data_IF_429569513909
#
_entry.id   IF_429569513909
#
_cell.length_a   1.000
_cell.length_b   1.000
_cell.length_c   1.000
_cell.angle_alpha   90.00
_cell.angle_beta   90.00
_cell.angle_gamma   90.00
#
_symmetry.space_group_name_H-M   'P 1'
#
loop_
_entity.id
_entity.type
_entity.pdbx_description
1 polymer ?
#
# COMPACT_ATOMS: atom_id res chain seq x y z
N UNK A 1 20.88 15.24 -3.51
CA UNK A 1 21.84 13.61 -4.11
C UNK A 1 21.85 14.13 -5.54
N UNK A 2 21.16 15.28 -6.16
CA UNK A 2 21.01 15.78 -7.23
C UNK A 2 20.22 14.85 -8.44
N UNK A 3 19.41 14.26 -7.97
CA UNK A 3 18.41 13.09 -8.89
C UNK A 3 17.60 14.52 -9.14
N UNK A 4 16.84 14.31 -10.73
CA UNK A 4 15.55 15.00 -11.56
C UNK A 4 14.29 14.59 -10.89
N UNK A 5 13.02 15.43 -11.14
CA UNK A 5 12.11 15.52 -10.04
C UNK A 5 11.23 13.83 -11.11
N UNK A 6 11.83 13.41 -12.32
CA UNK A 6 10.93 12.09 -12.80
C UNK A 6 11.88 10.97 -11.98
N UNK A 7 13.48 11.20 -11.79
CA UNK A 7 13.44 10.26 -11.15
C UNK A 7 12.91 9.17 -9.51
N UNK A 8 12.14 10.25 -9.09
CA UNK A 8 11.99 9.65 -7.37
C UNK A 8 10.15 9.79 -7.72
N UNK A 9 9.53 8.69 -7.20
CA UNK A 9 8.18 8.19 -7.17
C UNK A 9 7.79 8.48 -5.57
N UNK A 10 7.01 9.38 -4.89
CA UNK A 10 6.67 8.99 -3.55
C UNK A 10 5.12 8.26 -3.75
N UNK A 11 4.82 7.62 -2.66
CA UNK A 11 3.45 6.66 -2.85
C UNK A 11 3.10 6.91 -1.62
N UNK A 12 1.58 7.13 -1.05
CA UNK A 12 1.25 6.61 0.29
C UNK A 12 0.28 5.30 -0.03
N UNK A 13 0.33 4.75 0.70
CA UNK A 13 -0.77 3.23 0.65
C UNK A 13 -2.15 3.71 1.25
N UNK A 14 -2.36 5.06 1.28
CA UNK A 14 -3.86 5.97 1.97
C UNK A 14 -4.34 5.04 3.05
N UNK A 15 -3.12 4.21 4.15
CA UNK A 15 -4.00 3.85 5.36
C UNK A 15 -4.47 5.25 6.27
N UNK A 16 -6.13 4.19 6.69
CA UNK A 16 -6.46 5.60 7.22
C UNK A 16 -6.35 5.53 8.83
N UNK A 17 -5.27 3.99 9.51
CA UNK A 17 -4.85 4.07 10.60
C UNK A 17 -3.74 5.21 10.56
N UNK A 18 -3.04 5.50 9.80
CA UNK A 18 -1.65 6.45 9.85
C UNK A 18 -1.90 7.97 10.50
N UNK A 19 -0.75 7.75 11.12
CA UNK A 19 -0.93 9.96 11.61
C UNK A 19 -1.51 10.57 10.66
N UNK A 20 -1.90 11.63 11.02
CA UNK A 20 -2.54 12.58 10.56
C UNK A 20 -1.35 13.60 9.94
N UNK A 21 -1.51 14.15 8.92
CA UNK A 21 -0.70 15.13 8.31
C UNK A 21 -0.92 16.16 8.84
N UNK A 22 -0.12 17.43 9.19
CA UNK A 22 -0.58 18.68 9.72
C UNK A 22 -1.80 19.37 9.32
N UNK A 23 -0.78 19.43 7.87
CA UNK A 23 -2.04 20.78 7.31
C UNK A 23 -2.85 19.85 5.93
N UNK A 24 -3.10 18.49 6.06
CA UNK A 24 -3.50 17.61 5.15
C UNK A 24 -4.74 17.50 5.34
N UNK A 25 -6.20 17.99 4.30
CA UNK A 25 -7.38 17.52 4.55
C UNK A 25 -8.10 17.75 5.81
N UNK A 26 -7.50 18.89 6.38
CA UNK A 26 -8.09 20.17 7.63
C UNK A 26 -10.18 20.48 7.32
N UNK A 27 -10.38 20.34 6.08
CA UNK A 27 -11.42 20.49 5.61
C UNK A 27 -12.51 19.24 5.80
N UNK A 28 -11.93 18.12 6.17
CA UNK A 28 -12.96 16.83 6.60
C UNK A 28 -13.10 16.52 7.92
N UNK A 29 -12.20 17.47 8.39
CA UNK A 29 -12.51 17.27 9.95
C UNK A 29 -13.44 17.99 10.58
N UNK A 30 -13.93 17.95 11.26
CA UNK A 30 -15.44 18.55 11.99
C UNK A 30 -15.06 19.43 13.25
N UNK A 31 -13.91 19.01 13.58
CA UNK A 31 -13.02 19.57 15.18
C UNK A 31 -11.68 19.94 14.72
N UNK A 32 -11.42 21.32 14.78
CA UNK A 32 -9.85 21.65 14.28
C UNK A 32 -8.65 20.55 15.55
N UNK A 33 -7.90 20.42 14.97
CA UNK A 33 -6.77 19.73 16.06
C UNK A 33 -6.55 20.74 16.98
N UNK A 34 -6.30 20.30 18.21
CA UNK A 34 -5.46 21.06 18.94
C UNK A 34 -4.30 21.79 18.76
N UNK A 35 -3.06 22.40 19.75
CA UNK A 35 -2.46 23.14 19.77
C UNK A 35 -1.04 21.67 20.10
N UNK A 36 -1.55 20.76 21.35
CA UNK A 36 -0.49 19.73 21.27
C UNK A 36 -0.76 18.37 19.93
N UNK A 37 -1.92 18.22 19.27
CA UNK A 37 -2.01 17.41 18.51
C UNK A 37 -1.48 17.84 16.88
N UNK A 38 -1.50 19.27 16.82
CA UNK A 38 -0.49 19.89 16.06
C UNK A 38 0.99 19.59 16.25
N UNK A 39 1.37 20.03 17.22
CA UNK A 39 2.70 19.75 17.40
C UNK A 39 3.08 18.31 17.61
N UNK A 40 2.43 17.50 18.01
CA UNK A 40 3.24 15.47 17.34
C UNK A 40 2.93 15.66 16.33
N UNK A 41 1.78 15.84 15.78
CA UNK A 41 1.97 15.33 13.86
C UNK A 41 3.07 16.37 13.22
N UNK A 42 3.17 17.65 13.25
CA UNK A 42 4.49 18.30 12.75
C UNK A 42 5.55 17.67 13.14
N UNK A 43 5.82 17.17 14.73
CA UNK A 43 7.09 16.82 15.06
C UNK A 43 7.33 15.10 14.29
N UNK A 44 6.42 14.50 14.18
CA UNK A 44 6.64 13.03 13.43
C UNK A 44 6.52 13.14 11.54
N UNK A 45 6.10 14.31 11.19
CA UNK A 45 6.23 14.13 9.74
C UNK A 45 7.46 15.09 9.54
N UNK A 46 8.28 16.45 10.01
CA UNK A 46 9.76 16.13 9.89
C UNK A 46 10.44 15.24 10.54
N UNK A 47 10.28 14.05 11.15
CA UNK A 47 10.64 12.74 11.48
C UNK A 47 10.82 12.07 9.98
N UNK A 48 9.48 12.12 9.74
CA UNK A 48 9.28 11.42 8.10
C UNK A 48 9.87 11.55 7.03
N UNK A 49 9.84 12.85 6.86
CA UNK A 49 10.86 13.52 6.25
C UNK A 49 11.89 13.57 6.16
N UNK A 50 13.26 13.56 6.76
CA UNK A 50 14.23 13.20 7.00
C UNK A 50 14.90 12.12 6.73
N UNK A 51 13.83 10.82 7.40
CA UNK A 51 13.95 9.35 7.38
C UNK A 51 13.49 8.87 5.64
N UNK A 52 12.60 9.66 5.14
CA UNK A 52 12.63 9.59 3.27
C UNK A 52 13.87 9.86 2.90
N UNK A 53 14.56 11.25 3.18
CA UNK A 53 15.85 11.85 2.30
C UNK A 53 16.58 10.68 2.46
N UNK A 54 17.02 10.20 4.03
CA UNK A 54 18.05 9.27 4.29
C UNK A 54 17.85 8.02 3.10
N UNK A 55 17.10 7.63 3.57
CA UNK A 55 16.54 6.24 2.40
C UNK A 55 16.82 6.04 1.07
N UNK A 56 16.56 7.24 0.62
CA UNK A 56 16.55 7.59 -0.89
C UNK A 56 18.20 7.92 -0.77
N UNK A 57 19.18 8.40 0.29
CA UNK A 57 20.60 8.57 0.14
C UNK A 57 21.33 6.86 0.31
N UNK A 58 20.64 6.39 0.97
CA UNK A 58 21.18 5.04 0.98
C UNK A 58 20.85 3.78 0.14
N UNK A 59 19.60 4.11 -0.39
CA UNK A 59 19.03 3.74 -1.65
C UNK A 59 20.30 4.06 -2.79
N UNK A 60 20.58 5.35 -3.21
CA UNK A 60 21.57 5.36 -3.68
C UNK A 60 23.10 5.06 -3.77
N UNK A 61 23.54 4.75 -2.66
CA UNK A 61 24.54 4.34 -2.34
C UNK A 61 24.65 2.94 -2.31
N UNK A 62 23.74 2.12 -2.73
CA UNK A 62 23.59 0.61 -2.65
C UNK A 62 23.35 0.22 -4.06
N UNK A 63 23.26 0.84 -5.09
CA UNK A 63 22.65 1.28 -6.95
C UNK A 63 23.79 -0.14 -7.33
N UNK A 64 23.36 -1.01 -7.86
CA UNK A 64 24.11 -2.30 -8.46
C UNK A 64 23.60 -2.47 -9.83
N UNK A 65 23.81 -2.93 -11.01
CA UNK A 65 23.14 -3.84 -11.88
C UNK A 65 22.27 -4.16 -11.11
N UNK A 66 21.08 -4.45 -12.29
CA UNK A 66 20.06 -5.74 -12.07
C UNK A 66 19.20 -5.57 -12.98
N UNK A 67 18.13 -6.40 -12.70
CA UNK A 67 17.34 -7.08 -13.85
C UNK A 67 16.00 -7.08 -13.62
N UNK A 68 14.70 -5.56 -13.94
CA UNK A 68 13.49 -5.73 -13.68
C UNK A 68 12.42 -6.94 -14.69
N UNK A 69 11.45 -7.19 -13.95
CA UNK A 69 10.33 -8.18 -15.03
C UNK A 69 9.23 -7.65 -13.98
N UNK A 70 7.62 -7.66 -14.57
CA UNK A 70 6.83 -7.73 -14.67
C UNK A 70 6.10 -9.27 -14.56
N UNK A 71 5.33 -9.00 -13.57
CA UNK A 71 4.22 -10.53 -13.75
C UNK A 71 2.92 -9.90 -13.26
N UNK A 72 1.89 -10.22 -13.62
CA UNK A 72 0.84 -10.01 -12.70
C UNK A 72 -0.61 -11.24 -12.53
N UNK A 73 -0.70 -10.87 -11.56
CA UNK A 73 -1.77 -12.14 -11.01
C UNK A 73 -3.31 -11.32 -10.18
N UNK A 74 -3.64 -11.82 -9.40
CA UNK A 74 -5.18 -11.49 -8.76
C UNK A 74 -5.40 -12.03 -7.66
N UNK A 75 -6.21 -10.74 -7.15
CA UNK A 75 -6.67 -11.10 -5.61
C UNK A 75 -8.16 -10.31 -4.78
N UNK A 76 -8.91 -11.54 -4.77
CA UNK A 76 -10.13 -11.08 -4.77
C UNK A 76 -11.14 -10.61 -3.18
N UNK A 77 -9.84 -9.87 -2.26
CA UNK A 77 -10.75 -9.39 -1.38
C UNK A 77 -11.25 -7.57 -1.50
N UNK A 78 -10.97 -7.58 -2.86
CA UNK A 78 -11.70 -5.74 -2.86
C UNK A 78 -13.16 -5.96 -3.43
N UNK A 79 -13.80 -4.86 -2.67
CA UNK A 79 -15.24 -4.53 -3.12
C UNK A 79 -15.23 -3.30 -3.69
N UNK A 80 -16.60 -3.58 -4.60
CA UNK A 80 -16.77 -2.30 -4.82
C UNK A 80 -17.61 -1.48 -3.87
N UNK A 81 -17.58 -0.12 -3.03
CA UNK A 81 -17.93 0.58 -2.47
C UNK A 81 -18.97 1.45 -2.57
N UNK A 82 -19.82 1.84 -4.25
CA UNK A 82 -20.53 3.09 -4.44
C UNK A 82 -22.12 2.22 -4.35
N UNK A 83 -22.84 1.81 -3.36
CA UNK A 83 -23.68 1.84 -3.94
C UNK A 83 -24.97 2.86 -4.25
N UNK A 84 -25.52 2.49 -5.59
CA UNK A 84 -26.24 3.44 -6.52
C UNK A 84 -27.95 2.97 -6.16
N UNK A 85 -28.89 4.00 -5.81
CA UNK A 85 -29.89 3.35 -6.27
C UNK A 85 -30.72 4.32 -7.32
N UNK A 86 -31.30 3.77 -8.27
CA UNK A 86 -31.96 4.71 -9.28
C UNK A 86 -30.72 4.97 -9.74
N UNK A 87 -29.50 4.41 -10.41
CA UNK A 87 -28.39 4.99 -10.53
C UNK A 87 -27.90 6.02 -10.27
N UNK A 88 -27.79 6.35 -8.97
CA UNK A 88 -27.90 7.28 -8.35
C UNK A 88 -26.65 7.29 -6.88
N UNK A 89 -25.79 7.53 -6.68
CA UNK A 89 -24.81 7.34 -5.46
C UNK A 89 -25.53 7.48 -4.30
N UNK A 90 -25.84 6.61 -3.23
CA UNK A 90 -26.73 6.91 -1.81
C UNK A 90 -25.63 6.81 -0.76
N UNK A 91 -24.28 6.47 -1.28
CA UNK A 91 -23.52 6.45 0.30
C UNK A 91 -22.02 5.07 -0.05
N UNK A 92 -21.59 4.61 1.23
CA UNK A 92 -20.66 3.81 1.35
C UNK A 92 -21.51 2.22 1.16
N UNK A 93 -21.12 1.27 0.95
CA UNK A 93 -21.39 0.26 1.43
C UNK A 93 -21.23 -0.85 0.58
N UNK A 94 -21.74 -2.36 -0.02
CA UNK A 94 -21.29 -3.03 -0.99
C UNK A 94 -21.87 -2.93 -1.95
N UNK A 95 -21.60 -2.80 -3.29
CA UNK A 95 -22.34 -2.80 -4.06
C UNK A 95 -21.54 -4.35 -5.34
N UNK A 96 -22.07 -5.58 -5.39
CA UNK A 96 -21.45 -6.55 -5.92
C UNK A 96 -21.21 -6.51 -7.07
N UNK A 97 -22.66 -5.60 -7.93
CA UNK A 97 -22.49 -5.05 -9.72
C UNK A 97 -21.59 -4.08 -9.78
N UNK A 98 -20.77 -3.35 -8.92
CA UNK A 98 -19.87 -2.67 -9.53
C UNK A 98 -18.45 -2.92 -9.97
N UNK A 99 -18.32 -2.02 -10.65
CA UNK A 99 -17.10 -2.60 -11.06
C UNK A 99 -15.45 -2.94 -9.70
N UNK A 100 -14.54 -3.93 -10.11
CA UNK A 100 -13.57 -4.13 -9.26
C UNK A 100 -12.56 -4.37 -9.93
N UNK A 101 -11.23 -3.96 -10.06
CA UNK A 101 -9.97 -4.60 -10.38
C UNK A 101 -9.64 -5.78 -9.32
N UNK A 102 -9.23 -6.28 -9.42
CA UNK A 102 -8.73 -8.06 -9.11
C UNK A 102 -6.70 -7.96 -8.88
N UNK A 103 -6.88 -7.15 -10.04
CA UNK A 103 -5.17 -7.55 -10.92
C UNK A 103 -4.19 -6.68 -9.82
N UNK A 104 -2.94 -7.58 -9.59
CA UNK A 104 -2.24 -7.62 -8.75
C UNK A 104 -0.98 -7.50 -9.38
N UNK A 105 -0.40 -6.54 -10.39
CA UNK A 105 0.74 -6.20 -11.19
C UNK A 105 1.78 -6.40 -9.84
N UNK A 106 2.90 -6.84 -10.27
CA UNK A 106 4.30 -7.01 -9.11
C UNK A 106 5.16 -7.00 -10.32
N UNK A 107 6.06 -6.03 -9.79
CA UNK A 107 7.57 -5.58 -10.23
C UNK A 107 8.19 -6.04 -9.51
N UNK A 108 9.46 -7.25 -10.03
CA UNK A 108 10.15 -7.88 -9.58
C UNK A 108 11.54 -7.40 -9.95
N UNK A 109 12.60 -7.20 -8.89
CA UNK A 109 14.14 -6.42 -9.35
C UNK A 109 15.08 -7.58 -8.48
N UNK A 110 15.64 -7.94 -9.51
CA UNK A 110 17.05 -9.29 -9.46
C UNK A 110 18.04 -8.41 -9.74
N UNK A 111 19.38 -9.26 -8.54
CA UNK A 111 20.68 -8.63 -9.20
C UNK A 111 21.54 -8.84 -10.29
N UNK A 112 22.69 -9.03 -10.74
CA UNK A 112 23.33 -9.48 -11.59
C UNK A 112 23.64 -11.04 -11.52
N UNK A 113 23.15 -11.80 -10.69
CA UNK A 113 23.07 -13.13 -10.02
C UNK A 113 22.12 -13.60 -10.13
N UNK A 114 20.72 -13.02 -10.53
CA UNK A 114 19.29 -13.35 -10.47
C UNK A 114 18.95 -13.65 -9.40
N UNK A 115 19.40 -13.06 -8.13
CA UNK A 115 18.65 -12.95 -6.85
C UNK A 115 17.73 -11.71 -6.38
N UNK A 116 16.40 -12.56 -5.86
CA UNK A 116 15.53 -11.25 -5.94
C UNK A 116 15.98 -10.32 -4.79
N UNK A 117 16.19 -8.89 -4.98
CA UNK A 117 16.45 -7.98 -3.85
C UNK A 117 15.54 -6.91 -3.59
N UNK A 118 14.22 -7.27 -3.82
CA UNK A 118 13.40 -6.32 -4.09
C UNK A 118 11.90 -6.37 -4.83
N UNK A 119 10.45 -5.89 -4.66
CA UNK A 119 10.00 -5.82 -5.88
C UNK A 119 8.82 -5.03 -5.13
N UNK A 120 8.21 -4.81 -6.10
CA UNK A 120 6.83 -3.40 -6.14
C UNK A 120 5.73 -4.15 -6.89
N UNK A 121 4.54 -4.23 -5.59
CA UNK A 121 3.10 -4.55 -5.55
C UNK A 121 2.49 -3.50 -6.01
N UNK A 122 1.32 -3.53 -6.63
CA UNK A 122 0.27 -2.65 -6.54
C UNK A 122 -0.78 -3.04 -6.34
N UNK A 123 -1.74 -3.09 -5.88
CA UNK A 123 -3.14 -3.02 -5.78
C UNK A 123 -4.49 -2.06 -5.43
N UNK A 124 -5.43 -2.41 -6.25
CA UNK A 124 -6.47 -1.43 -6.56
C UNK A 124 -7.46 -1.43 -5.32
N UNK A 125 -7.59 -1.22 -3.98
CA UNK A 125 -8.39 -1.36 -2.85
C UNK A 125 -7.47 -0.01 -2.00
N UNK A 126 -8.52 0.41 -1.09
CA UNK A 126 -8.49 1.26 0.30
C UNK A 126 -7.84 0.41 1.19
N UNK A 127 -6.92 1.09 1.83
CA UNK A 127 -6.49 0.69 3.41
C UNK A 127 -7.38 0.96 4.55
N UNK A 128 -8.89 0.32 4.51
CA UNK A 128 -9.58 0.56 5.42
C UNK A 128 -10.32 -0.57 6.15
N UNK A 129 -9.84 -1.78 6.58
CA UNK A 129 -9.81 -2.88 7.10
C UNK A 129 -10.20 -2.63 8.20
N UNK A 130 -10.00 -1.43 8.74
CA UNK A 130 -10.07 -0.96 10.38
C UNK A 130 -11.54 -0.45 10.13
N UNK A 131 -12.09 0.52 10.81
CA UNK A 131 -12.93 1.16 11.20
C UNK A 131 -12.82 2.13 12.22
N UNK A 132 -13.70 3.33 12.09
CA UNK A 132 -13.03 4.85 12.87
C UNK A 132 -12.78 4.67 14.44
N UNK A 133 -13.82 3.45 14.81
CA UNK A 133 -13.24 3.16 15.86
C UNK A 133 -12.25 2.18 16.83
N UNK A 134 -11.11 1.97 15.49
CA UNK A 134 -10.02 1.37 15.71
C UNK A 134 -8.75 3.10 16.06
N UNK A 135 -8.49 3.03 17.15
CA UNK A 135 -7.77 3.74 17.55
C UNK A 135 -5.93 3.59 17.78
N UNK A 136 -5.54 3.26 17.08
CA UNK A 136 -4.13 2.57 16.59
C UNK A 136 -3.72 2.81 15.71
N UNK A 137 -2.24 3.10 15.21
CA UNK A 137 -1.10 2.79 14.50
C UNK A 137 -1.09 1.70 13.84
N UNK A 138 -1.77 1.46 12.28
CA UNK A 138 -1.52 0.35 11.77
C UNK A 138 -1.05 0.18 10.34
N UNK A 139 -0.54 -0.40 9.79
CA UNK A 139 -0.59 -0.52 8.09
C UNK A 139 -1.58 -0.48 7.21
N UNK A 140 -2.48 -1.53 7.87
CA UNK A 140 -3.51 -2.46 7.33
C UNK A 140 -3.44 -3.24 6.32
N UNK A 141 -3.73 -3.86 5.19
CA UNK A 141 -3.51 -5.10 4.59
C UNK A 141 -2.19 -4.65 4.06
N UNK A 142 -1.86 -3.64 3.52
CA UNK A 142 -0.55 -3.10 2.74
C UNK A 142 0.61 -3.47 3.55
N UNK A 143 0.65 -3.04 4.79
CA UNK A 143 1.91 -3.09 5.77
C UNK A 143 1.96 -4.81 5.91
N UNK A 144 0.70 -5.39 6.44
CA UNK A 144 0.83 -6.46 6.81
C UNK A 144 1.23 -7.85 5.42
N UNK A 145 0.87 -7.18 3.84
CA UNK A 145 1.70 -7.97 2.80
C UNK A 145 3.09 -7.48 2.78
N UNK A 146 3.42 -6.44 2.70
CA UNK A 146 5.12 -6.14 2.64
C UNK A 146 5.31 -7.17 3.50
N UNK A 147 5.33 -7.16 4.74
CA UNK A 147 5.86 -7.80 5.95
C UNK A 147 5.76 -9.03 5.84
N UNK A 148 4.77 -9.89 5.21
CA UNK A 148 4.49 -11.50 4.95
C UNK A 148 5.87 -11.23 3.63
N UNK A 149 5.45 -11.18 2.62
CA UNK A 149 6.15 -11.22 1.56
C UNK A 149 7.61 -11.03 1.78
N UNK A 150 8.26 -9.86 2.79
CA UNK A 150 9.92 -9.63 3.54
C UNK A 150 10.19 -11.14 4.20
N UNK A 151 9.61 -11.44 4.94
CA UNK A 151 9.30 -12.69 5.92
C UNK A 151 9.26 -14.03 5.22
N UNK A 152 8.77 -14.31 3.75
CA UNK A 152 8.96 -15.46 3.11
C UNK A 152 9.89 -15.50 2.37
N UNK A 153 10.37 -14.17 2.01
CA UNK A 153 11.36 -14.17 1.03
C UNK A 153 12.92 -13.79 1.46
N UNK A 154 13.22 -13.56 2.79
CA UNK A 154 14.29 -13.24 3.14
C UNK A 154 14.32 -11.91 2.65
N UNK A 155 16.37 -11.62 2.57
CA UNK A 155 16.65 -10.08 2.53
C UNK A 155 16.16 -9.32 1.31
N UNK A 156 14.92 -8.98 1.30
CA UNK A 156 14.64 -8.26 0.10
C UNK A 156 13.48 -6.64 0.81
N UNK A 157 13.29 -6.14 0.04
CA UNK A 157 12.50 -5.02 0.27
C UNK A 157 10.82 -4.99 -0.34
N UNK A 158 9.61 -5.40 0.07
CA UNK A 158 8.38 -5.44 -0.68
C UNK A 158 7.54 -4.10 0.04
N UNK A 159 7.46 -3.20 -1.14
CA UNK A 159 7.39 -2.32 -1.08
C UNK A 159 5.52 -1.88 -2.02
N UNK A 160 4.72 -1.20 -1.35
CA UNK A 160 3.19 -1.64 -1.64
C UNK A 160 3.07 0.04 -2.71
N UNK A 161 2.25 -0.19 -3.72
CA UNK A 161 1.74 1.09 -4.13
C UNK A 161 0.57 0.69 -4.36
N UNK A 162 -0.79 1.99 -4.06
CA UNK A 162 -1.83 1.55 -4.91
C UNK A 162 -2.67 2.20 -5.91
N UNK A 163 -3.12 1.25 -6.47
CA UNK A 163 -3.47 1.58 -7.79
C UNK A 163 -4.81 2.50 -7.62
N UNK A 164 -5.69 2.38 -8.73
CA UNK A 164 -7.31 2.95 -8.59
C UNK A 164 -8.40 2.22 -7.78
N UNK A 165 -8.02 2.45 -6.58
CA UNK A 165 -8.93 2.03 -5.56
C UNK A 165 -10.25 3.15 -5.02
N UNK A 166 -10.16 4.13 -5.93
CA UNK A 166 -11.04 4.65 -4.46
C UNK A 166 -12.69 4.82 -4.88
N UNK A 167 -13.00 3.54 -5.21
CA UNK A 167 -14.47 2.87 -5.30
C UNK A 167 -14.24 1.38 -4.82
N UNK A 168 -13.12 1.19 -3.92
CA UNK A 168 -12.81 -0.27 -3.69
C UNK A 168 -12.40 -0.55 -2.34
N UNK A 169 -12.97 -1.14 -1.32
CA UNK A 169 -12.69 -1.45 -0.07
C UNK A 169 -12.27 -2.88 -0.15
N UNK A 170 -11.94 -3.20 1.12
CA UNK A 170 -11.06 -4.33 0.96
C UNK A 170 -12.59 -5.04 1.98
N UNK A 171 -12.74 -6.59 2.14
CA UNK A 171 -13.67 -6.83 3.06
C UNK A 171 -13.77 -6.76 4.35
N UNK A 172 -14.80 -5.73 5.03
CA UNK A 172 -14.77 -5.84 5.92
C UNK A 172 -14.99 -6.30 7.36
N UNK A 173 -14.99 -6.13 8.57
CA UNK A 173 -15.71 -7.15 9.32
C UNK A 173 -16.16 -6.20 10.63
N UNK A 174 -16.50 -6.59 11.88
CA UNK A 174 -16.54 -6.14 13.00
C UNK A 174 -15.14 -5.48 13.50
N UNK A 175 -14.93 -4.80 14.68
CA UNK A 175 -14.31 -4.45 15.33
C UNK A 175 -12.85 -5.58 15.73
N UNK A 176 -13.83 -6.69 16.36
CA UNK A 176 -13.35 -7.42 17.05
C UNK A 176 -12.38 -8.76 16.13
N UNK A 177 -12.87 -8.36 14.62
CA UNK A 177 -11.96 -9.06 13.59
C UNK A 177 -11.74 -8.41 12.53
N UNK A 178 -11.52 -7.24 12.78
CA UNK A 178 -11.12 -6.17 11.40
C UNK A 178 -9.10 -6.60 11.39
N UNK A 179 -9.06 -6.78 12.69
CA UNK A 179 -7.13 -7.20 12.70
C UNK A 179 -6.91 -8.56 11.99
N UNK A 180 -7.87 -9.91 11.95
CA UNK A 180 -7.47 -10.96 11.51
C UNK A 180 -7.95 -10.63 10.12
N UNK A 181 -9.04 -10.05 9.63
CA UNK A 181 -9.32 -9.89 8.24
C UNK A 181 -7.93 -8.78 7.57
N UNK A 182 -7.44 -7.75 8.14
CA UNK A 182 -6.19 -6.99 7.82
C UNK A 182 -5.02 -8.06 7.64
N UNK A 183 -5.09 -9.01 8.42
CA UNK A 183 -3.72 -10.15 8.47
C UNK A 183 -4.18 -10.83 6.95
N UNK A 184 -5.49 -11.58 7.58
CA UNK A 184 -5.85 -12.70 6.33
C UNK A 184 -5.31 -12.11 4.89
N UNK A 185 -5.91 -10.50 4.60
CA UNK A 185 -5.89 -9.61 3.30
C UNK A 185 -4.38 -9.78 2.54
N UNK A 186 -3.43 -9.30 3.64
CA UNK A 186 -2.03 -9.25 3.53
C UNK A 186 -1.65 -10.11 3.04
N UNK A 187 -2.14 -11.58 3.64
CA UNK A 187 -1.13 -13.19 3.81
C UNK A 187 -2.25 -13.36 2.17
N UNK A 188 -3.22 -12.93 1.88
CA UNK A 188 -3.69 -13.46 0.29
C UNK A 188 -2.75 -12.77 -0.72
N UNK A 189 -2.33 -11.38 -0.57
CA UNK A 189 -1.82 -10.58 -1.68
C UNK A 189 0.07 -11.56 -1.54
N UNK A 190 0.44 -12.06 0.13
CA UNK A 190 1.91 -12.73 0.09
C UNK A 190 2.45 -14.02 -0.91
N UNK A 191 1.16 -14.74 -0.46
CA UNK A 191 0.45 -15.98 -1.08
C UNK A 191 0.63 -16.19 -2.79
N UNK A 192 -0.32 -15.14 -3.09
CA UNK A 192 -0.09 -14.62 -4.77
C UNK A 192 1.42 -14.22 -5.11
N UNK A 193 1.73 -13.17 -4.67
CA UNK A 193 3.20 -12.98 -5.18
C UNK A 193 4.38 -14.15 -5.10
N UNK A 194 4.23 -14.82 -3.62
CA UNK A 194 4.99 -15.99 -3.95
C UNK A 194 4.88 -16.87 -4.79
N UNK A 195 3.60 -17.08 -5.54
CA UNK A 195 3.45 -18.30 -6.98
C UNK A 195 4.07 -16.83 -8.03
N UNK A 196 4.02 -16.30 -8.03
CA UNK A 196 3.79 -15.42 -9.32
C UNK A 196 5.81 -15.60 -9.32
N UNK A 197 6.40 -14.97 -8.54
CA UNK A 197 8.15 -15.32 -7.86
C UNK A 197 8.46 -16.27 -8.95
N UNK A 198 7.68 -17.76 -8.84
CA UNK A 198 8.00 -18.78 -9.60
C UNK A 198 7.85 -19.07 -10.84
N UNK A 199 6.88 -18.18 -11.61
CA UNK A 199 6.53 -18.33 -12.92
C UNK A 199 8.13 -17.84 -13.56
N UNK A 200 8.53 -18.00 -15.01
CA UNK A 200 9.15 -17.62 -16.15
C UNK A 200 8.85 -15.90 -16.63
N UNK A 201 9.81 -15.35 -16.49
CA UNK A 201 9.58 -13.87 -16.46
C UNK A 201 10.14 -13.14 -17.90
N UNK A 202 9.86 -12.62 -18.70
CA UNK A 202 10.93 -12.01 -19.34
C UNK A 202 11.00 -10.73 -18.68
N UNK A 203 12.57 -9.96 -19.08
CA UNK A 203 13.34 -8.72 -18.41
C UNK A 203 12.31 -7.68 -19.18
N UNK A 204 12.25 -6.61 -18.42
CA UNK A 204 11.95 -5.24 -18.93
C UNK A 204 13.27 -4.94 -19.55
N UNK A 205 13.10 -4.61 -21.00
CA UNK A 205 14.25 -3.91 -21.58
C UNK A 205 13.89 -2.20 -22.03
N UNK A 206 14.47 -1.34 -21.79
CA UNK A 206 14.65 0.07 -21.62
C UNK A 206 14.77 0.33 -23.31
#
# INVERSE_FOLDING_TARGET
>A
YGLDRDQLVICSTHSHTAPHPVEGLSNIFSTPLTEAQRNASQKYWTQVEARIVKTVGTAIEDLKPGTMALVTGEVGFAQNRRVLKNGKWTGFGVNPEGPVDHSLPVLKVTDGNGRLRGLVFNYACHCTTFGSDYNCLNGDWAGYAARYIEEQQGEIVAVCTIGCGADQNPIRGKKDVAKDLAIGHGRAIAVEVARLLKQETQPITA
#
